data_IF_489262828011
#
_entry.id   IF_489262828011
#
_cell.length_a   1.000
_cell.length_b   1.000
_cell.length_c   1.000
_cell.angle_alpha   90.00
_cell.angle_beta   90.00
_cell.angle_gamma   90.00
#
_symmetry.space_group_name_H-M   'P 1'
#
loop_
_entity.id
_entity.type
_entity.pdbx_description
1 polymer ?
#
# COMPACT_ATOMS: atom_id res chain seq x y z
N UNK A 1 56.45 -9.55 -25.57
CA UNK A 1 55.57 -10.08 -24.45
C UNK A 1 54.57 -9.40 -24.34
N UNK A 2 53.13 -9.76 -25.03
CA UNK A 2 51.98 -9.17 -25.39
C UNK A 2 51.31 -9.75 -24.25
N UNK A 3 50.87 -8.44 -23.16
CA UNK A 3 49.84 -8.58 -22.31
C UNK A 3 48.31 -8.87 -22.72
N UNK A 4 47.51 -9.89 -22.93
CA UNK A 4 45.97 -9.99 -23.41
C UNK A 4 45.49 -9.69 -21.62
N UNK A 5 44.94 -8.37 -21.45
CA UNK A 5 43.96 -8.00 -20.48
C UNK A 5 42.54 -8.94 -20.73
N UNK A 6 42.35 -9.63 -19.65
CA UNK A 6 41.10 -10.55 -20.13
C UNK A 6 39.96 -9.98 -19.22
N UNK A 7 39.24 -9.17 -19.89
CA UNK A 7 38.26 -8.46 -18.74
C UNK A 7 37.05 -9.56 -18.87
N UNK A 8 36.99 -9.72 -17.18
CA UNK A 8 36.20 -10.45 -16.83
C UNK A 8 34.92 -9.68 -16.68
N UNK A 9 33.83 -9.89 -17.35
CA UNK A 9 32.54 -9.72 -17.00
C UNK A 9 32.03 -10.05 -15.64
N UNK A 10 31.61 -10.00 -14.76
CA UNK A 10 31.20 -9.77 -13.57
C UNK A 10 29.52 -9.64 -14.00
N UNK A 11 29.05 -10.77 -14.53
CA UNK A 11 27.35 -10.31 -14.72
C UNK A 11 26.44 -10.83 -12.90
N UNK A 12 26.63 -9.22 -12.60
CA UNK A 12 25.75 -9.32 -11.62
C UNK A 12 24.78 -9.69 -12.05
N UNK A 13 23.73 -10.84 -11.31
CA UNK A 13 22.35 -11.21 -11.74
C UNK A 13 21.35 -10.39 -10.77
N UNK A 14 21.44 -9.04 -10.46
CA UNK A 14 20.39 -8.57 -10.17
C UNK A 14 18.95 -8.91 -10.53
N UNK A 15 18.47 -9.24 -9.24
CA UNK A 15 17.18 -9.66 -9.42
C UNK A 15 16.54 -8.48 -10.02
N UNK A 16 15.66 -8.72 -11.41
CA UNK A 16 14.99 -7.50 -11.80
C UNK A 16 13.76 -8.03 -11.62
N UNK A 17 13.26 -6.73 -10.49
CA UNK A 17 12.17 -6.84 -10.01
C UNK A 17 11.00 -7.07 -10.99
N UNK A 18 10.36 -7.81 -11.55
CA UNK A 18 9.62 -7.71 -12.61
C UNK A 18 8.57 -6.04 -12.50
N UNK A 19 8.59 -5.25 -12.69
CA UNK A 19 7.41 -4.12 -12.91
C UNK A 19 6.06 -4.30 -13.28
N UNK A 20 5.35 -4.41 -12.22
CA UNK A 20 3.82 -5.16 -12.50
C UNK A 20 3.12 -3.60 -13.50
N UNK A 21 2.33 -4.26 -14.14
CA UNK A 21 1.21 -3.32 -15.25
C UNK A 21 0.45 -2.35 -13.74
N UNK A 22 0.06 -1.46 -14.04
CA UNK A 22 -0.95 -1.00 -13.05
C UNK A 22 -2.03 -1.92 -13.05
N UNK A 23 -2.75 -2.49 -14.03
CA UNK A 23 -3.60 -3.54 -13.45
C UNK A 23 -3.46 -4.84 -12.93
N UNK A 24 -2.52 -5.31 -12.49
CA UNK A 24 -1.89 -6.07 -11.69
C UNK A 24 -1.59 -6.02 -10.63
N UNK A 25 -1.42 -4.43 -10.59
CA UNK A 25 -0.85 -3.97 -8.98
C UNK A 25 -1.81 -3.63 -8.45
N UNK A 26 -3.37 -3.08 -8.88
CA UNK A 26 -4.42 -3.03 -8.34
C UNK A 26 -5.33 -4.06 -8.02
N UNK A 27 -5.16 -4.98 -8.76
CA UNK A 27 -5.69 -6.80 -8.55
C UNK A 27 -4.84 -6.97 -7.10
N UNK A 28 -3.27 -6.85 -7.14
CA UNK A 28 -2.84 -7.34 -6.04
C UNK A 28 -3.47 -6.46 -4.63
N UNK A 29 -3.42 -5.40 -4.97
CA UNK A 29 -3.75 -4.50 -4.05
C UNK A 29 -5.08 -4.77 -3.12
N UNK A 30 -6.42 -4.56 -4.13
CA UNK A 30 -7.66 -5.36 -3.92
C UNK A 30 -7.83 -6.80 -3.37
N UNK A 31 -6.59 -7.77 -2.81
CA UNK A 31 -6.52 -8.60 -2.80
C UNK A 31 -7.00 -8.77 -0.80
N UNK A 32 -6.30 -7.46 -0.47
CA UNK A 32 -5.41 -7.32 1.06
C UNK A 32 -6.01 -6.32 1.38
N UNK A 33 -6.17 -6.69 2.96
CA UNK A 33 -6.49 -5.37 4.26
C UNK A 33 -5.27 -4.70 4.19
N UNK A 34 -4.61 -3.59 4.11
CA UNK A 34 -3.75 -3.43 3.90
C UNK A 34 -3.17 -2.33 5.57
N UNK A 35 -2.52 -3.24 6.83
CA UNK A 35 -2.69 -2.23 8.16
C UNK A 35 -1.35 -1.70 8.40
N UNK A 36 -1.26 -0.39 8.83
CA UNK A 36 -0.05 0.58 9.59
C UNK A 36 -0.22 1.23 10.68
N UNK A 37 0.56 0.57 11.94
CA UNK A 37 0.20 0.94 13.44
C UNK A 37 1.62 2.19 13.54
N UNK A 38 1.22 3.31 13.80
CA UNK A 38 2.28 3.94 13.94
C UNK A 38 2.77 3.93 15.33
N UNK A 39 4.33 4.22 15.62
CA UNK A 39 5.21 3.87 16.46
C UNK A 39 4.74 4.04 18.02
N UNK A 40 3.69 4.84 17.95
CA UNK A 40 3.17 5.84 19.08
C UNK A 40 1.83 5.55 19.45
N UNK A 41 0.99 4.75 19.19
CA UNK A 41 -0.23 4.09 18.19
C UNK A 41 -0.42 2.58 18.56
N UNK A 42 -1.67 2.36 19.06
CA UNK A 42 -1.75 0.99 19.79
C UNK A 42 -2.95 1.03 18.35
N UNK A 43 -3.41 2.06 17.82
CA UNK A 43 -4.49 1.57 16.86
C UNK A 43 -4.12 1.57 15.30
N UNK A 44 -4.03 0.91 14.41
CA UNK A 44 -3.67 0.81 12.92
C UNK A 44 -4.69 1.48 12.39
N UNK A 45 -4.12 2.31 11.08
CA UNK A 45 -4.78 2.71 9.97
C UNK A 45 -4.37 1.70 9.00
N UNK A 46 -5.87 1.53 8.72
CA UNK A 46 -6.49 0.10 7.39
C UNK A 46 -6.75 1.28 6.12
N UNK A 47 -5.99 0.16 5.19
CA UNK A 47 -6.23 0.25 3.65
C UNK A 47 -6.70 -0.43 3.20
N UNK A 48 -8.23 -0.30 2.32
CA UNK A 48 -8.55 -1.08 1.29
C UNK A 48 -8.67 -0.20 -0.04
N UNK A 49 -8.67 -1.35 -0.89
CA UNK A 49 -8.65 -1.07 -2.54
C UNK A 49 -9.81 -1.65 -3.27
N UNK A 50 -10.11 -0.96 -4.34
CA UNK A 50 -10.97 -1.63 -5.19
C UNK A 50 -10.51 -1.02 -6.73
N UNK A 51 -11.19 -1.36 -7.51
CA UNK A 51 -10.40 -1.13 -9.02
C UNK A 51 -9.99 0.48 -9.04
N UNK A 52 -10.45 1.27 -8.30
CA UNK A 52 -10.45 2.96 -8.71
C UNK A 52 -10.04 3.53 -7.27
N UNK A 53 -10.95 3.06 -6.12
CA UNK A 53 -11.09 3.71 -4.82
C UNK A 53 -10.17 3.16 -3.84
N UNK A 54 -9.38 3.83 -3.24
CA UNK A 54 -9.07 3.37 -1.89
C UNK A 54 -9.85 3.69 -0.94
N UNK A 55 -10.17 3.33 0.16
CA UNK A 55 -10.70 3.57 1.02
C UNK A 55 -9.45 3.32 2.24
N UNK A 56 -10.04 4.24 3.49
CA UNK A 56 -9.21 4.10 4.99
C UNK A 56 -9.84 4.12 5.93
N UNK A 57 -9.32 3.57 6.90
CA UNK A 57 -10.03 3.62 8.56
C UNK A 57 -9.45 3.52 9.58
N UNK A 58 -9.64 4.22 10.44
CA UNK A 58 -8.52 4.47 11.80
C UNK A 58 -9.73 4.61 12.76
N UNK A 59 -9.89 3.25 12.84
CA UNK A 59 -11.05 3.45 14.10
C UNK A 59 -12.13 4.01 14.42
N UNK A 60 -12.04 4.91 13.74
CA UNK A 60 -13.41 5.87 14.31
C UNK A 60 -14.15 6.16 12.80
N UNK A 61 -13.50 7.04 12.16
CA UNK A 61 -13.57 7.26 10.95
C UNK A 61 -13.55 6.85 9.55
N UNK A 62 -14.39 6.50 8.38
CA UNK A 62 -14.13 6.21 7.27
C UNK A 62 -13.83 6.87 6.35
N UNK A 63 -12.82 7.20 5.46
CA UNK A 63 -12.80 8.03 4.51
C UNK A 63 -12.18 7.41 3.04
N UNK A 64 -11.73 8.29 2.18
CA UNK A 64 -11.89 7.45 0.74
C UNK A 64 -11.60 8.23 -0.30
N UNK A 65 -11.19 7.80 -0.92
CA UNK A 65 -11.15 8.40 -2.51
C UNK A 65 -10.60 7.77 -4.32
N UNK A 66 -11.04 8.37 -5.07
CA UNK A 66 -10.15 7.89 -6.62
C UNK A 66 -8.48 7.65 -5.77
N UNK A 67 -8.19 7.00 -6.34
CA UNK A 67 -6.61 6.70 -6.51
C UNK A 67 -6.35 6.51 -7.92
N UNK A 68 -4.94 6.74 -8.03
CA UNK A 68 -4.09 7.23 -9.25
C UNK A 68 -2.46 6.25 -8.90
N UNK A 69 -2.33 5.41 -10.07
CA UNK A 69 -0.95 4.67 -10.11
C UNK A 69 -0.23 4.92 -11.17
N UNK A 70 1.04 6.64 -11.24
CA UNK A 70 1.56 6.69 -12.54
C UNK A 70 2.85 6.48 -12.00
N UNK A 71 3.52 6.06 -12.98
CA UNK A 71 4.76 5.85 -12.29
C UNK A 71 5.64 4.95 -10.91
N UNK A 72 4.87 4.11 -10.66
CA UNK A 72 5.04 3.57 -9.53
C UNK A 72 4.93 4.45 -7.93
N UNK A 73 3.67 5.33 -8.54
CA UNK A 73 3.15 6.59 -7.20
C UNK A 73 2.08 6.39 -7.45
N UNK A 74 1.70 6.40 -6.04
CA UNK A 74 0.11 6.25 -5.45
C UNK A 74 -0.77 7.69 -5.34
N UNK A 75 -1.27 8.39 -5.81
CA UNK A 75 -2.41 9.77 -5.38
C UNK A 75 -3.72 9.36 -5.19
N UNK A 76 -4.66 10.21 -4.15
CA UNK A 76 -5.63 10.57 -4.25
C UNK A 76 -6.07 11.31 -3.95
N UNK A 77 -6.07 12.73 -4.77
CA UNK A 77 -6.00 14.57 -4.47
C UNK A 77 -7.51 14.33 -4.07
N UNK A 78 -8.38 13.94 -4.07
CA UNK A 78 -10.01 14.47 -3.50
C UNK A 78 -10.52 13.18 -2.35
N UNK A 79 -10.08 13.21 -1.32
CA UNK A 79 -10.25 12.22 -0.35
C UNK A 79 -11.64 12.69 0.57
N UNK A 80 -12.12 12.45 0.66
CA UNK A 80 -13.91 13.02 1.85
C UNK A 80 -13.71 11.65 2.48
N UNK A 81 -14.93 11.47 3.89
CA UNK A 81 -15.12 10.66 4.38
C UNK A 81 -15.81 11.26 5.61
N UNK A 82 -16.21 10.64 7.16
CA UNK A 82 -16.88 10.90 8.01
C UNK A 82 -16.32 12.10 8.76
N UNK A 83 -16.87 12.50 9.38
CA UNK A 83 -16.56 13.78 10.25
C UNK A 83 -16.83 13.41 11.88
N UNK A 84 -17.08 12.56 12.33
CA UNK A 84 -17.42 12.37 13.98
C UNK A 84 -16.25 12.52 14.81
N UNK A 85 -16.77 13.39 15.79
CA UNK A 85 -15.82 13.49 17.20
C UNK A 85 -15.07 12.42 17.40
N UNK A 86 -13.65 12.24 17.74
CA UNK A 86 -13.19 11.31 18.10
C UNK A 86 -11.99 11.58 19.34
N UNK A 87 -11.48 10.77 19.93
CA UNK A 87 -9.95 10.96 20.69
C UNK A 87 -9.47 11.63 20.51
N UNK A 88 -8.19 12.71 20.41
CA UNK A 88 -7.73 13.15 19.44
C UNK A 88 -6.45 12.91 18.69
N UNK A 89 -5.69 11.63 19.76
CA UNK A 89 -4.75 11.21 18.89
C UNK A 89 -5.35 10.31 17.76
N UNK A 90 -6.86 9.72 17.72
CA UNK A 90 -7.40 9.03 16.43
C UNK A 90 -7.49 10.19 15.28
N UNK A 91 -8.07 11.72 15.72
CA UNK A 91 -8.15 12.15 14.55
C UNK A 91 -7.14 13.17 14.07
N UNK A 92 -5.64 12.91 14.97
CA UNK A 92 -4.32 13.22 14.46
C UNK A 92 -4.45 12.12 13.27
N UNK A 93 -4.53 11.17 13.51
CA UNK A 93 -4.41 9.64 12.33
C UNK A 93 -4.94 9.81 11.40
N UNK A 94 -6.52 10.52 11.40
CA UNK A 94 -7.19 10.89 10.18
C UNK A 94 -6.69 12.04 9.49
N UNK A 95 -5.88 13.00 10.39
CA UNK A 95 -5.34 13.98 9.37
C UNK A 95 -4.34 13.48 8.48
N UNK A 96 -2.97 13.31 9.45
CA UNK A 96 -1.91 12.38 8.89
C UNK A 96 -2.45 11.54 7.95
N UNK A 97 -3.38 10.80 7.63
CA UNK A 97 -3.59 9.87 6.29
C UNK A 97 -4.45 10.67 5.23
N UNK A 98 -5.24 11.53 5.93
CA UNK A 98 -5.74 12.82 4.88
C UNK A 98 -4.48 13.18 3.54
N UNK A 99 -3.96 13.28 4.44
CA UNK A 99 -2.50 13.99 3.96
C UNK A 99 -1.77 13.50 3.21
N UNK A 100 -1.47 12.25 4.02
CA UNK A 100 -0.41 11.50 3.31
C UNK A 100 -0.61 11.48 1.52
N UNK A 101 -1.96 10.84 0.85
CA UNK A 101 -2.16 10.47 -0.28
C UNK A 101 -2.53 11.96 -1.26
N UNK A 102 -2.29 13.11 -0.51
CA UNK A 102 -2.78 14.44 -1.62
C UNK A 102 -1.63 14.81 -2.00
N UNK A 103 -0.44 14.19 -2.18
CA UNK A 103 0.74 14.44 -2.98
C UNK A 103 1.00 12.78 -3.61
N UNK A 104 1.64 12.47 -4.68
CA UNK A 104 2.35 11.55 -5.40
C UNK A 104 2.85 10.41 -4.36
N UNK A 105 2.50 9.60 -3.88
CA UNK A 105 3.67 8.74 -2.80
C UNK A 105 4.25 7.03 -3.54
N UNK A 106 5.49 7.24 -3.52
CA UNK A 106 6.11 6.39 -4.53
C UNK A 106 5.81 5.29 -2.86
N UNK A 107 5.78 4.01 -4.11
CA UNK A 107 5.58 2.61 -3.09
C UNK A 107 5.93 1.68 -4.01
N UNK A 108 6.39 0.03 -2.69
CA UNK A 108 6.30 -1.10 -3.51
C UNK A 108 5.79 -1.97 -2.76
N UNK A 109 5.68 -3.28 -3.33
CA UNK A 109 4.83 -4.49 -2.68
C UNK A 109 5.96 -5.46 -2.73
N UNK A 110 6.01 -5.61 -1.33
CA UNK A 110 6.81 -6.80 -1.24
C UNK A 110 5.81 -8.23 -0.95
N UNK A 111 6.25 -9.25 -2.27
CA UNK A 111 5.47 -10.86 -2.20
C UNK A 111 6.19 -11.49 -1.21
N UNK A 112 6.43 -11.90 -0.41
CA UNK A 112 7.86 -12.86 -0.09
C UNK A 112 6.63 -13.93 0.42
N UNK A 113 7.47 -15.27 0.22
CA UNK A 113 6.51 -16.27 0.66
C UNK A 113 6.00 -16.54 1.92
N UNK A 114 6.06 -15.44 3.11
CA UNK A 114 6.00 -15.27 3.67
C UNK A 114 3.90 -15.05 4.12
N UNK A 115 3.27 -15.31 4.78
CA UNK A 115 1.65 -15.14 4.58
C UNK A 115 1.21 -13.71 4.80
N UNK A 116 2.46 -12.75 4.53
CA UNK A 116 1.40 -11.57 4.94
C UNK A 116 2.99 -10.71 3.66
N UNK A 117 2.02 -10.29 2.95
CA UNK A 117 2.85 -8.88 1.71
C UNK A 117 3.13 -7.42 2.47
N UNK A 118 4.18 -7.21 2.00
CA UNK A 118 3.84 -5.45 2.49
C UNK A 118 4.07 -4.81 1.66
N UNK A 119 2.82 -3.98 1.94
CA UNK A 119 2.64 -2.27 1.41
C UNK A 119 4.06 -1.57 1.94
N UNK A 120 4.67 -0.77 0.78
CA UNK A 120 5.80 0.10 1.64
C UNK A 120 5.79 1.47 0.83
N UNK A 121 5.26 2.40 1.48
CA UNK A 121 5.24 4.08 1.02
C UNK A 121 6.47 4.76 1.50
N UNK A 122 7.38 5.35 0.59
CA UNK A 122 8.44 6.45 0.84
C UNK A 122 8.22 7.97 0.68
N UNK A 123 7.79 8.14 2.37
CA UNK A 123 7.39 9.69 2.02
C UNK A 123 8.24 10.43 3.09
N UNK A 124 8.93 11.61 2.70
CA UNK A 124 9.43 12.32 4.15
C UNK A 124 10.93 11.38 4.57
N UNK A 125 11.44 10.62 3.27
CA UNK A 125 12.71 10.28 4.10
C UNK A 125 12.34 9.10 5.40
N UNK A 126 11.15 9.17 5.22
CA UNK A 126 10.63 7.72 5.83
C UNK A 126 9.77 6.82 5.08
N UNK A 127 10.37 5.12 5.68
CA UNK A 127 9.28 4.17 5.76
C UNK A 127 8.06 3.87 6.01
N UNK A 128 6.69 3.79 5.19
CA UNK A 128 5.96 3.59 5.92
C UNK A 128 5.21 1.53 5.63
N UNK A 129 5.23 1.21 6.34
CA UNK A 129 4.75 -0.55 6.12
C UNK A 129 3.45 -0.66 6.39
N UNK A 130 3.11 -1.42 5.51
CA UNK A 130 1.65 -1.60 5.44
C UNK A 130 1.56 -3.25 5.41
N UNK A 131 1.14 -3.87 6.47
CA UNK A 131 1.19 -5.42 6.52
C UNK A 131 -0.17 -5.98 6.24
N UNK A 132 -0.35 -6.69 4.86
CA UNK A 132 -1.34 -7.23 4.24
C UNK A 132 -1.74 -8.19 4.94
N UNK A 133 -3.09 -8.53 5.13
CA UNK A 133 -3.97 -9.52 5.57
C UNK A 133 -5.31 -9.88 4.32
N UNK A 134 -4.80 -11.37 3.60
CA UNK A 134 -5.86 -11.48 2.98
C UNK A 134 -7.36 -10.98 3.02
N UNK A 135 -7.87 -10.50 2.19
CA UNK A 135 -9.89 -10.28 2.22
C UNK A 135 -9.99 -11.71 2.16
N UNK A 136 -10.70 -12.78 2.82
CA UNK A 136 -11.49 -14.15 2.83
C UNK A 136 -12.97 -13.22 1.63
N UNK A 137 -12.72 -14.10 0.74
CA UNK A 137 -14.04 -13.99 0.16
C UNK A 137 -15.18 -14.52 0.93
N UNK A 138 -16.14 -14.19 1.79
CA UNK A 138 -17.40 -14.68 1.72
C UNK A 138 -17.49 -15.68 0.74
N UNK A 139 -17.50 -17.01 0.70
CA UNK A 139 -18.66 -18.09 0.08
C UNK A 139 -20.41 -16.97 -0.32
N UNK A 140 -20.77 -17.08 -1.52
CA UNK A 140 -22.08 -16.98 -1.80
C UNK A 140 -22.76 -18.10 -0.89
N UNK A 141 -23.73 -17.66 0.34
CA UNK A 141 -24.37 -18.89 0.67
C UNK A 141 -24.57 -19.88 -0.77
N UNK A 142 -24.92 -20.89 -0.63
CA UNK A 142 -25.35 -22.03 -1.51
C UNK A 142 -26.92 -21.97 -1.21
N UNK A 143 -27.71 -21.52 -0.53
CA UNK A 143 -29.09 -22.20 -0.53
C UNK A 143 -29.77 -20.55 -1.13
N UNK A 144 -30.21 -20.30 -2.61
CA UNK A 144 -30.47 -21.41 -3.57
C UNK A 144 -32.35 -21.07 -2.28
N UNK A 145 -32.97 -20.32 -3.25
CA UNK A 145 -34.86 -20.58 -2.96
C UNK A 145 -35.00 -19.14 -1.71
#
# INVERSE_FOLDING_TARGET
MKTKIMILVLFSTACTEKLRSTQETQKLLGQYTWAYTPPNSNISIELTFSNDHLNTYTSCNAMGGAYKIIEQKMSTPLFYGDAQACTPNIMQQEHFIRMFFLQAVPFKITVRSSHHPKLIFQKDQQEYIFIGTKILSKNKNPHGE
#
